data_IF_873543381949
#
_entry.id   IF_873543381949
#
_cell.length_a   1.000
_cell.length_b   1.000
_cell.length_c   1.000
_cell.angle_alpha   90.00
_cell.angle_beta   90.00
_cell.angle_gamma   90.00
#
_symmetry.space_group_name_H-M   'P 1'
#
loop_
_entity.id
_entity.type
_entity.pdbx_description
1 polymer ?
#
# COMPACT_ATOMS: atom_id res chain seq x y z
N UNK A 1 -15.23 -11.87 17.43
CA UNK A 1 -15.17 -11.96 16.44
C UNK A 1 -14.77 -11.14 15.47
N UNK A 2 -15.24 -9.88 16.00
CA UNK A 2 -14.91 -8.17 14.99
C UNK A 2 -13.60 -8.44 14.78
N UNK A 3 -12.78 -8.15 16.08
CA UNK A 3 -11.42 -8.10 15.22
C UNK A 3 -10.38 -9.30 14.15
N UNK A 4 -10.88 -10.31 14.99
CA UNK A 4 -11.07 -11.58 13.33
C UNK A 4 -11.20 -10.72 12.22
N UNK A 5 -12.70 -10.80 12.01
CA UNK A 5 -12.88 -10.13 10.75
C UNK A 5 -12.49 -9.23 9.71
N UNK A 6 -11.73 -7.72 11.02
CA UNK A 6 -10.95 -6.83 10.57
C UNK A 6 -9.95 -7.20 10.43
N UNK A 7 -9.10 -8.08 11.23
CA UNK A 7 -7.89 -8.38 10.41
C UNK A 7 -7.87 -9.95 9.41
N UNK A 8 -9.09 -10.32 9.39
CA UNK A 8 -9.08 -11.59 7.70
C UNK A 8 -9.52 -9.87 6.76
N UNK A 9 -9.95 -9.17 6.79
CA UNK A 9 -10.19 -7.63 5.84
C UNK A 9 -9.54 -7.32 5.42
N UNK A 10 -8.83 -6.99 6.39
CA UNK A 10 -7.42 -6.50 5.75
C UNK A 10 -6.02 -7.28 5.38
N UNK A 11 -5.96 -8.68 5.76
CA UNK A 11 -4.98 -9.73 5.50
C UNK A 11 -5.40 -9.95 4.00
N UNK A 12 -6.32 -10.23 3.64
CA UNK A 12 -7.43 -11.14 2.42
C UNK A 12 -6.63 -10.34 1.34
N UNK A 13 -6.39 -9.12 1.16
CA UNK A 13 -5.71 -8.10 0.17
C UNK A 13 -4.43 -8.35 0.00
N UNK A 14 -3.80 -8.62 1.43
CA UNK A 14 -2.41 -8.30 1.16
C UNK A 14 -1.92 -10.13 0.90
N UNK A 15 -2.59 -10.97 1.15
CA UNK A 15 -2.06 -12.32 0.82
C UNK A 15 -3.09 -12.39 -0.37
N UNK A 16 -3.78 -12.01 -1.40
CA UNK A 16 -4.74 -12.62 -2.87
C UNK A 16 -3.91 -11.93 -3.73
N UNK A 17 -3.22 -11.05 -3.90
CA UNK A 17 -2.49 -9.84 -4.63
C UNK A 17 -1.31 -10.55 -4.91
N UNK A 18 -0.96 -10.68 -6.34
CA UNK A 18 0.50 -11.36 -6.39
C UNK A 18 1.40 -9.78 -6.96
N UNK A 19 2.33 -9.48 -5.95
CA UNK A 19 3.13 -8.25 -5.97
C UNK A 19 3.94 -8.97 -7.26
N UNK A 20 3.87 -8.44 -8.05
CA UNK A 20 5.11 -8.87 -9.35
C UNK A 20 5.57 -8.22 -9.99
N UNK A 21 6.73 -7.77 -10.60
CA UNK A 21 7.01 -7.10 -11.50
C UNK A 21 7.92 -7.21 -12.63
N UNK A 22 7.46 -6.79 -14.00
CA UNK A 22 7.97 -7.26 -14.92
C UNK A 22 9.29 -6.89 -14.90
N UNK A 23 10.28 -7.34 -14.64
CA UNK A 23 11.80 -7.31 -15.04
C UNK A 23 12.51 -7.57 -16.17
N UNK A 24 13.45 -6.89 -16.83
CA UNK A 24 13.92 -6.72 -18.35
C UNK A 24 14.88 -8.33 -18.00
N UNK A 25 14.51 -9.39 -19.14
CA UNK A 25 15.23 -10.63 -18.70
C UNK A 25 16.86 -10.22 -18.85
N UNK A 26 18.02 -11.20 -18.51
CA UNK A 26 18.99 -11.34 -18.78
C UNK A 26 19.87 -12.43 -19.37
N UNK A 27 20.83 -12.24 -20.32
CA UNK A 27 21.58 -13.26 -20.73
C UNK A 27 21.49 -14.63 -19.91
N UNK A 28 20.86 -15.64 -20.52
CA UNK A 28 21.11 -16.97 -19.59
C UNK A 28 19.98 -16.78 -19.21
N UNK A 29 18.57 -16.17 -18.79
CA UNK A 29 17.15 -16.41 -18.47
C UNK A 29 16.46 -17.44 -19.57
N UNK A 30 15.71 -17.99 -19.09
CA UNK A 30 14.80 -18.60 -19.55
C UNK A 30 13.26 -18.33 -20.23
N UNK A 31 13.05 -17.67 -21.20
CA UNK A 31 11.87 -17.08 -21.56
C UNK A 31 10.88 -17.80 -22.64
N UNK A 32 10.10 -18.69 -22.38
CA UNK A 32 9.43 -19.67 -23.19
C UNK A 32 9.50 -20.57 -23.70
N UNK A 33 10.58 -21.01 -22.78
CA UNK A 33 11.45 -22.42 -23.10
C UNK A 33 13.14 -21.95 -24.14
N UNK A 34 13.22 -20.62 -24.17
CA UNK A 34 14.38 -20.31 -25.11
C UNK A 34 15.40 -20.09 -23.96
N UNK A 35 16.45 -20.11 -24.09
CA UNK A 35 17.87 -19.57 -23.65
C UNK A 35 17.93 -18.14 -24.37
N UNK A 36 17.72 -16.92 -23.45
CA UNK A 36 17.84 -15.78 -23.48
C UNK A 36 19.62 -15.15 -23.79
N UNK A 37 20.02 -14.88 -25.24
CA UNK A 37 21.37 -14.65 -26.22
C UNK A 37 21.28 -13.40 -25.84
N UNK A 38 22.63 -12.43 -26.36
CA UNK A 38 22.67 -11.71 -26.26
C UNK A 38 22.47 -10.69 -27.57
N UNK A 39 22.09 -11.67 -28.44
CA UNK A 39 21.26 -11.11 -29.69
C UNK A 39 19.80 -11.24 -29.88
N UNK A 40 19.65 -11.70 -29.05
CA UNK A 40 17.94 -12.03 -29.16
C UNK A 40 17.23 -11.23 -27.89
N UNK A 41 17.81 -10.96 -26.45
CA UNK A 41 17.50 -9.88 -25.94
C UNK A 41 17.07 -8.75 -25.80
N UNK A 42 16.87 -7.88 -26.87
CA UNK A 42 16.05 -7.03 -27.49
C UNK A 42 15.06 -7.04 -28.42
N UNK A 43 14.99 -8.47 -29.40
CA UNK A 43 13.32 -8.75 -29.65
C UNK A 43 12.25 -9.29 -28.80
N UNK A 44 12.45 -9.57 -27.00
CA UNK A 44 11.71 -9.51 -26.11
C UNK A 44 10.82 -8.31 -26.00
N UNK A 45 9.91 -8.37 -26.34
CA UNK A 45 8.45 -7.37 -25.70
C UNK A 45 8.51 -7.19 -24.15
N UNK A 46 8.27 -5.80 -23.95
CA UNK A 46 7.97 -5.36 -22.04
C UNK A 46 6.71 -6.51 -21.39
N UNK A 47 5.96 -7.22 -22.46
CA UNK A 47 4.80 -8.48 -22.06
C UNK A 47 5.52 -9.64 -21.67
N UNK A 48 6.34 -10.01 -22.80
CA UNK A 48 7.10 -10.92 -22.10
C UNK A 48 8.17 -11.14 -21.10
N UNK A 49 8.55 -10.76 -20.87
CA UNK A 49 9.68 -10.39 -19.68
C UNK A 49 9.19 -10.95 -18.50
N UNK A 50 10.33 -11.40 -17.99
CA UNK A 50 10.05 -12.59 -16.60
C UNK A 50 8.93 -11.72 -15.33
N UNK A 51 8.11 -12.26 -15.21
CA UNK A 51 7.59 -11.72 -13.42
C UNK A 51 8.55 -12.04 -12.41
N UNK A 52 9.04 -11.65 -11.75
CA UNK A 52 9.35 -11.48 -10.48
C UNK A 52 8.62 -11.34 -9.49
N UNK A 53 8.67 -12.35 -8.05
CA UNK A 53 7.90 -11.39 -6.84
C UNK A 53 8.67 -10.38 -6.22
N UNK A 54 7.88 -9.32 -6.55
CA UNK A 54 8.37 -8.05 -5.77
C UNK A 54 8.66 -7.94 -4.18
N UNK A 55 9.08 -8.31 -3.23
CA UNK A 55 9.29 -7.86 -2.03
C UNK A 55 9.67 -6.68 -1.93
N UNK A 56 8.45 -5.80 -0.97
CA UNK A 56 8.78 -4.20 -0.62
C UNK A 56 10.09 -4.54 0.20
N UNK A 57 10.99 -3.51 0.04
CA UNK A 57 11.99 -3.42 1.37
C UNK A 57 11.00 -2.92 2.40
N UNK A 58 11.94 -2.84 3.73
CA UNK A 58 11.72 -2.58 5.03
C UNK A 58 11.30 -1.06 5.66
N UNK A 59 12.23 -0.28 4.36
CA UNK A 59 12.03 1.26 4.19
C UNK A 59 10.06 1.47 3.96
N UNK A 60 10.16 0.81 2.67
CA UNK A 60 9.00 0.87 2.03
C UNK A 60 7.68 0.62 2.99
N UNK A 61 7.57 -0.13 3.88
CA UNK A 61 7.02 -0.57 4.67
C UNK A 61 6.80 0.71 5.56
N UNK A 62 7.85 0.57 6.66
CA UNK A 62 7.72 1.87 7.71
C UNK A 62 7.47 3.40 6.94
N UNK A 63 7.80 3.95 5.99
CA UNK A 63 7.69 4.71 5.32
C UNK A 63 5.94 4.88 4.77
N UNK A 64 5.55 3.75 4.34
CA UNK A 64 3.77 3.81 4.52
C UNK A 64 3.19 3.60 5.78
N UNK A 65 3.34 3.18 6.59
CA UNK A 65 2.74 3.37 7.58
C UNK A 65 2.97 4.33 8.55
N UNK A 66 4.33 5.06 8.30
CA UNK A 66 4.82 6.22 8.89
C UNK A 66 3.61 7.35 8.38
N UNK A 67 3.41 7.05 6.82
CA UNK A 67 2.24 8.68 6.39
C UNK A 67 0.68 7.84 6.81
N UNK A 68 0.89 7.44 7.24
CA UNK A 68 -1.08 6.77 7.73
C UNK A 68 -0.85 7.24 9.34
N UNK A 69 0.38 7.02 10.18
CA UNK A 69 0.41 7.76 11.27
C UNK A 69 0.20 9.34 10.83
N UNK A 70 0.98 9.55 10.64
CA UNK A 70 0.75 11.44 10.29
C UNK A 70 -0.74 11.86 9.29
N UNK A 71 -1.24 11.28 8.83
CA UNK A 71 -2.38 11.50 8.33
C UNK A 71 -3.73 11.15 9.25
N UNK A 72 -3.46 10.54 9.98
CA UNK A 72 -4.32 10.14 11.57
C UNK A 72 -4.31 11.26 12.50
N UNK A 73 -2.96 11.59 12.85
CA UNK A 73 -2.06 12.43 13.44
C UNK A 73 -2.95 13.84 13.76
N UNK A 74 -2.83 13.88 12.05
CA UNK A 74 -3.69 15.67 11.79
C UNK A 74 -4.64 15.38 11.86
N UNK A 75 -5.41 14.83 11.71
CA UNK A 75 -7.13 14.77 12.11
C UNK A 75 -6.90 14.62 13.49
N UNK A 76 -6.66 14.18 14.62
CA UNK A 76 -6.94 14.49 15.80
C UNK A 76 -6.63 15.50 16.35
N UNK A 77 -5.32 16.12 15.49
CA UNK A 77 -4.88 17.51 15.72
C UNK A 77 -5.94 18.56 15.94
N UNK A 78 -7.12 18.46 14.28
CA UNK A 78 -7.85 19.23 14.12
C UNK A 78 -9.33 18.74 15.05
N UNK A 79 -9.57 17.75 15.30
CA UNK A 79 -10.65 17.36 15.96
C UNK A 79 -10.79 17.90 17.52
N UNK A 80 -9.50 17.81 17.72
CA UNK A 80 -9.06 18.22 19.64
C UNK A 80 -9.56 19.92 19.42
N UNK A 81 -9.02 20.61 18.32
CA UNK A 81 -9.21 22.01 18.36
C UNK A 81 -10.53 22.59 18.33
N UNK A 82 -11.19 21.30 17.31
CA UNK A 82 -12.68 21.88 17.22
C UNK A 82 -13.38 21.63 18.26
N UNK A 83 -13.36 20.66 19.26
CA UNK A 83 -14.06 20.45 20.41
C UNK A 83 -14.30 21.73 21.33
N UNK A 84 -13.98 22.88 21.46
CA UNK A 84 -14.00 23.84 22.51
C UNK A 84 -15.49 24.60 22.23
N UNK A 85 -16.00 24.74 21.36
CA UNK A 85 -17.39 25.55 21.01
C UNK A 85 -18.50 24.48 21.28
N UNK A 86 -18.89 23.86 22.10
CA UNK A 86 -20.37 23.78 22.37
C UNK A 86 -20.13 24.03 24.20
N UNK A 87 -20.70 25.13 24.20
CA UNK A 87 -21.65 25.69 25.57
C UNK A 87 -22.50 26.53 24.96
N UNK A 88 -23.81 26.14 25.06
CA UNK A 88 -24.81 27.18 24.96
C UNK A 88 -25.18 27.46 26.27
N UNK A 89 -24.38 28.47 27.09
CA UNK A 89 -24.96 29.09 28.36
C UNK A 89 -26.08 29.54 27.85
N UNK A 90 -26.97 29.71 27.65
CA UNK A 90 -28.23 30.18 27.51
C UNK A 90 -28.80 30.27 29.10
N UNK A 91 -28.82 30.78 29.36
CA UNK A 91 -29.17 31.50 30.72
C UNK A 91 -30.52 32.36 30.22
N UNK A 92 -32.04 31.72 29.98
CA UNK A 92 -33.43 32.44 29.97
C UNK A 92 -34.23 32.38 30.67
N UNK A 93 -33.79 32.97 32.01
CA UNK A 93 -34.57 33.39 33.29
C UNK A 93 -35.80 34.44 32.76
N UNK A 94 -36.83 34.43 32.27
CA UNK A 94 -37.75 34.94 32.78
C UNK A 94 -38.94 34.88 31.96
N UNK A 95 -39.62 34.96 33.07
CA UNK A 95 -41.63 34.93 32.96
C UNK A 95 -41.96 33.72 32.85
#
# INVERSE_FOLDING_TARGET
TLGFLLGLLLAAPAGLYPFVESVRPNVGDVIKGQIVTEETIDEYEPRDWPVRRFTPSAGHVLGALGLVIVGFGTTLVVARLGGEESSPSGDGSDT
#
